data_IF_194079161787
#
_entry.id   IF_194079161787
#
_cell.length_a   1.000
_cell.length_b   1.000
_cell.length_c   1.000
_cell.angle_alpha   90.00
_cell.angle_beta   90.00
_cell.angle_gamma   90.00
#
_symmetry.space_group_name_H-M   'P 1'
#
loop_
_entity.id
_entity.type
_entity.pdbx_description
1 polymer ?
#
# COMPACT_ATOMS: atom_id res chain seq x y z
N UNK A 1 7.19 -2.41 27.37
CA UNK A 1 7.44 -1.15 25.95
C UNK A 1 6.64 -1.82 25.00
N UNK A 2 5.87 -1.24 24.22
CA UNK A 2 5.35 -1.31 23.08
C UNK A 2 5.62 -1.26 21.79
N UNK A 3 5.84 -1.78 20.97
CA UNK A 3 5.82 -1.85 19.66
C UNK A 3 5.40 -1.40 18.34
N UNK A 4 5.64 -0.76 16.82
CA UNK A 4 4.81 -0.64 16.17
C UNK A 4 5.69 -1.46 14.95
N UNK A 5 5.18 -2.39 14.49
CA UNK A 5 6.02 -3.25 13.45
C UNK A 5 4.98 -2.55 12.04
N UNK A 6 5.87 -1.96 11.16
CA UNK A 6 5.66 -1.84 9.54
C UNK A 6 5.99 -2.82 8.97
N UNK A 7 4.98 -3.05 7.98
CA UNK A 7 5.20 -4.59 7.27
C UNK A 7 4.52 -3.54 5.65
N UNK A 8 5.68 -3.94 4.94
CA UNK A 8 5.58 -3.81 3.39
C UNK A 8 5.09 -4.77 2.81
N UNK A 9 3.67 -5.00 2.03
CA UNK A 9 3.35 -6.13 1.12
C UNK A 9 4.28 -6.74 0.12
N UNK A 10 4.03 -8.41 0.40
CA UNK A 10 5.02 -9.01 -0.42
C UNK A 10 5.10 -8.48 -2.41
N UNK A 11 5.63 -8.98 -2.67
CA UNK A 11 5.63 -9.04 -4.67
C UNK A 11 4.48 -9.23 -4.99
N UNK A 12 3.85 -8.25 -5.73
CA UNK A 12 2.88 -8.53 -6.14
C UNK A 12 2.85 -8.76 -7.65
N UNK A 13 2.36 -9.26 -8.44
CA UNK A 13 1.80 -9.44 -9.96
C UNK A 13 2.52 -8.35 -10.96
N UNK A 14 2.08 -7.28 -10.30
CA UNK A 14 2.98 -5.95 -11.11
C UNK A 14 4.32 -5.53 -10.78
N UNK A 15 4.34 -5.92 -9.77
CA UNK A 15 6.34 -5.83 -9.24
C UNK A 15 6.65 -6.39 -9.97
N UNK A 16 6.30 -8.38 -10.54
CA UNK A 16 6.99 -9.45 -10.94
C UNK A 16 7.15 -8.36 -12.66
N UNK A 17 6.07 -7.76 -12.76
CA UNK A 17 6.23 -7.36 -14.06
C UNK A 17 7.00 -6.00 -14.41
N UNK A 18 7.46 -5.61 -13.59
CA UNK A 18 7.68 -4.39 -13.29
C UNK A 18 6.99 -3.05 -13.86
N UNK A 19 5.50 -2.92 -13.43
CA UNK A 19 5.16 -2.18 -13.48
C UNK A 19 4.76 -1.31 -12.85
N UNK A 20 4.20 0.32 -13.18
CA UNK A 20 3.84 1.20 -11.99
C UNK A 20 2.25 0.73 -11.20
N UNK A 21 2.12 0.12 -10.45
CA UNK A 21 0.80 -0.30 -10.01
C UNK A 21 0.04 1.12 -8.83
N UNK A 22 0.43 1.34 -8.02
CA UNK A 22 -0.78 2.35 -7.17
C UNK A 22 -1.78 2.03 -7.02
N UNK A 23 -3.27 2.35 -6.79
CA UNK A 23 -4.10 1.90 -6.89
C UNK A 23 -4.85 1.06 -7.42
N UNK A 24 -4.39 0.25 -8.65
CA UNK A 24 -4.74 -0.80 -8.97
C UNK A 24 -4.62 -2.03 -8.14
N UNK A 25 -5.55 -2.68 -8.22
CA UNK A 25 -5.99 -3.91 -7.19
C UNK A 25 -5.41 -5.31 -7.66
N UNK A 26 -4.13 -5.49 -7.53
CA UNK A 26 -3.55 -6.58 -8.34
C UNK A 26 -3.03 -8.30 -6.86
N UNK A 27 -3.26 -9.27 -7.29
CA UNK A 27 -2.97 -9.93 -6.21
C UNK A 27 -1.24 -10.14 -5.73
N UNK A 28 -1.06 -10.93 -5.26
CA UNK A 28 0.18 -11.24 -4.67
C UNK A 28 0.74 -12.30 -5.74
N UNK A 29 1.81 -12.58 -6.03
CA UNK A 29 2.99 -13.19 -6.65
C UNK A 29 3.09 -14.53 -5.75
N UNK A 30 3.66 -15.66 -6.33
CA UNK A 30 4.11 -16.58 -5.55
C UNK A 30 4.85 -16.30 -4.51
N UNK A 31 5.88 -15.97 -4.77
CA UNK A 31 6.90 -15.26 -4.13
C UNK A 31 6.91 -14.40 -3.04
N UNK A 32 5.58 -13.16 -3.67
CA UNK A 32 5.24 -12.57 -2.09
C UNK A 32 4.70 -13.24 -1.54
N UNK A 33 3.73 -14.06 -1.82
CA UNK A 33 2.97 -15.40 -0.83
C UNK A 33 4.17 -15.73 0.07
N UNK A 34 4.97 -16.26 -0.27
CA UNK A 34 6.47 -16.59 0.32
C UNK A 34 7.00 -15.61 1.81
N UNK A 35 7.37 -14.91 0.98
CA UNK A 35 7.72 -13.60 1.39
C UNK A 35 6.91 -12.83 2.91
N UNK A 36 5.35 -12.71 2.76
CA UNK A 36 4.66 -12.59 3.68
C UNK A 36 4.70 -13.51 4.81
N UNK A 37 4.62 -14.96 4.49
CA UNK A 37 4.76 -16.20 5.29
C UNK A 37 6.10 -15.81 6.08
N UNK A 38 7.40 -15.11 5.54
CA UNK A 38 8.70 -15.33 5.98
C UNK A 38 8.34 -14.26 7.18
N UNK A 39 8.45 -13.03 6.83
CA UNK A 39 7.97 -11.90 7.69
C UNK A 39 7.17 -12.07 9.01
N UNK A 40 6.26 -13.19 8.51
CA UNK A 40 5.43 -13.61 9.59
C UNK A 40 5.85 -14.69 10.62
N UNK A 41 6.96 -15.23 10.19
CA UNK A 41 8.48 -16.19 11.22
C UNK A 41 9.13 -15.18 11.79
N UNK A 42 9.30 -13.93 11.21
CA UNK A 42 10.29 -12.78 12.03
C UNK A 42 9.45 -12.52 13.04
N UNK A 43 8.35 -12.13 12.84
CA UNK A 43 7.27 -11.17 13.94
C UNK A 43 6.75 -12.58 14.92
N UNK A 44 7.08 -13.54 14.43
CA UNK A 44 6.80 -14.60 16.05
C UNK A 44 8.05 -14.79 17.03
N UNK A 45 8.78 -14.61 16.27
CA UNK A 45 10.27 -14.69 16.84
C UNK A 45 10.32 -13.09 18.09
N UNK A 46 9.94 -12.19 17.67
CA UNK A 46 9.92 -11.27 18.60
C UNK A 46 9.02 -11.73 19.52
N UNK A 47 7.89 -12.62 19.80
CA UNK A 47 7.50 -13.02 20.72
C UNK A 47 5.88 -12.11 21.59
N UNK A 48 5.95 -11.25 20.51
CA UNK A 48 4.59 -10.21 21.28
C UNK A 48 3.39 -10.61 21.10
N UNK A 49 3.10 -10.09 21.97
CA UNK A 49 0.82 -9.69 21.62
C UNK A 49 0.77 -8.53 20.98
N UNK A 50 0.57 -8.28 19.56
CA UNK A 50 0.08 -7.88 18.76
C UNK A 50 -1.41 -7.78 19.04
N UNK A 51 -2.04 -6.53 19.35
CA UNK A 51 -3.72 -6.23 19.22
C UNK A 51 -3.86 -5.52 18.41
N UNK A 52 -3.32 -4.25 17.71
CA UNK A 52 -4.00 -3.96 16.88
C UNK A 52 -3.73 -4.44 15.42
N UNK A 53 -4.50 -4.25 14.56
CA UNK A 53 -4.27 -4.94 13.14
C UNK A 53 -4.51 -3.82 11.99
N UNK A 54 -3.91 -3.38 11.34
CA UNK A 54 -4.24 -1.88 10.25
C UNK A 54 -3.67 -2.84 8.78
N UNK A 55 -4.60 -2.54 7.81
CA UNK A 55 -3.83 -2.83 6.72
C UNK A 55 -4.60 -1.09 5.50
N UNK A 56 -4.50 -1.37 4.20
CA UNK A 56 -4.61 -0.87 3.36
C UNK A 56 -5.59 -1.49 2.78
N UNK A 57 -7.11 -0.74 1.53
CA UNK A 57 -8.12 -1.05 1.41
C UNK A 57 -7.27 -2.22 -0.07
N UNK A 58 -5.60 -2.13 -0.65
CA UNK A 58 -5.42 -3.16 -1.75
C UNK A 58 -5.49 -4.67 -1.51
N UNK A 59 -5.67 -5.83 -1.99
CA UNK A 59 -5.68 -7.11 -1.96
C UNK A 59 -4.30 -7.80 -1.79
N UNK A 60 -3.46 -7.46 -2.15
CA UNK A 60 -1.49 -7.54 -1.56
C UNK A 60 -1.23 -7.29 -0.50
N UNK A 61 -1.70 -5.94 0.20
CA UNK A 61 -1.51 -5.70 1.93
C UNK A 61 -2.65 -6.55 2.81
N UNK A 62 -3.74 -6.65 2.36
CA UNK A 62 -4.15 -7.53 2.83
C UNK A 62 -4.37 -8.94 3.26
N UNK A 63 -3.51 -9.48 1.69
CA UNK A 63 -3.27 -10.93 1.95
C UNK A 63 -1.81 -11.19 2.57
N UNK A 64 -1.32 -10.11 2.44
CA UNK A 64 -0.01 -10.09 3.21
C UNK A 64 -0.31 -10.38 4.65
N UNK A 65 -0.93 -9.29 5.40
CA UNK A 65 -1.30 -9.15 6.19
C UNK A 65 -1.75 -10.50 7.17
N UNK A 66 -3.20 -11.28 5.91
CA UNK A 66 -3.84 -12.67 6.30
C UNK A 66 -2.60 -13.83 6.27
N UNK A 67 -1.17 -13.86 5.52
CA UNK A 67 -0.75 -14.72 5.45
C UNK A 67 0.43 -14.26 7.20
N UNK A 68 0.53 -13.58 7.21
CA UNK A 68 1.53 -13.30 8.48
C UNK A 68 0.67 -13.96 9.49
N UNK A 69 -0.50 -13.70 9.99
CA UNK A 69 -1.87 -13.73 10.88
C UNK A 69 -1.76 -15.43 10.93
N UNK A 70 -1.61 -16.04 10.15
CA UNK A 70 -1.77 -17.18 9.53
C UNK A 70 -0.26 -18.35 10.69
N UNK A 71 0.65 -17.80 9.80
CA UNK A 71 1.87 -17.78 10.39
C UNK A 71 1.84 -17.42 11.98
N UNK A 72 1.71 -16.78 12.38
CA UNK A 72 1.32 -16.04 13.76
C UNK A 72 0.91 -16.75 14.55
N UNK A 73 -0.07 -17.52 13.95
CA UNK A 73 -1.26 -17.98 14.57
C UNK A 73 -2.29 -17.22 15.71
N UNK A 74 -2.45 -16.38 14.67
CA UNK A 74 -3.08 -14.99 15.73
C UNK A 74 -4.51 -14.75 14.56
N UNK A 75 -5.43 -15.01 15.61
CA UNK A 75 -7.17 -14.53 14.99
C UNK A 75 -7.38 -12.87 15.19
N UNK A 76 -7.02 -12.25 14.89
CA UNK A 76 -8.05 -10.80 15.74
C UNK A 76 -9.57 -10.90 15.29
N UNK A 77 -9.77 -10.25 16.34
CA UNK A 77 -11.18 -9.76 16.56
C UNK A 77 -11.93 -9.09 15.30
N UNK A 78 -10.85 -8.03 14.89
CA UNK A 78 -10.98 -6.91 13.74
C UNK A 78 -9.65 -6.76 13.41
N UNK A 79 -9.95 -6.46 11.87
CA UNK A 79 -8.55 -5.91 11.13
C UNK A 79 -8.93 -4.51 10.86
N UNK A 80 -8.59 -3.63 10.97
CA UNK A 80 -8.97 -2.05 10.33
C UNK A 80 -8.39 -1.78 8.73
N UNK A 81 -9.44 -2.17 8.33
CA UNK A 81 -9.16 -1.52 6.91
C UNK A 81 -9.18 0.24 6.46
N UNK A 82 -8.23 0.84 5.62
CA UNK A 82 -7.86 1.92 5.82
C UNK A 82 -7.86 2.68 4.72
N UNK A 83 -8.32 3.44 3.12
CA UNK A 83 -7.62 3.76 2.18
C UNK A 83 -6.54 4.60 2.19
N UNK A 84 -6.60 5.77 2.80
CA UNK A 84 -5.37 6.56 3.89
C UNK A 84 -4.13 5.47 3.88
N UNK A 85 -4.13 4.14 3.85
CA UNK A 85 -3.14 3.41 3.88
C UNK A 85 -2.77 2.66 2.12
N UNK A 86 -3.34 2.92 1.35
CA UNK A 86 -3.07 2.82 -0.13
C UNK A 86 -1.83 3.01 -0.45
N UNK A 87 -1.38 2.42 -1.36
CA UNK A 87 0.36 2.57 -2.09
C UNK A 87 -0.14 4.17 -2.54
N UNK A 88 1.05 5.07 -3.38
CA UNK A 88 0.61 6.51 -3.62
C UNK A 88 0.04 6.18 -5.03
N UNK A 89 -0.76 6.97 -5.83
CA UNK A 89 -1.06 7.00 -7.15
C UNK A 89 -0.14 7.57 -7.67
N UNK A 90 0.07 6.75 -8.82
CA UNK A 90 1.02 6.95 -10.25
C UNK A 90 0.58 7.79 -11.11
N UNK A 91 -0.74 8.16 -10.99
CA UNK A 91 -1.24 8.96 -12.51
C UNK A 91 -1.43 8.25 -13.75
N UNK A 92 -0.56 8.51 -14.78
CA UNK A 92 -1.13 8.56 -16.17
C UNK A 92 0.53 7.15 -16.04
N UNK A 93 1.20 6.96 -15.27
CA UNK A 93 2.29 5.95 -14.96
C UNK A 93 1.58 4.69 -14.85
N UNK A 94 0.54 4.84 -14.71
CA UNK A 94 0.05 3.66 -13.65
C UNK A 94 -0.52 1.99 -15.11
N UNK A 95 0.18 0.93 -14.96
CA UNK A 95 -0.38 -0.45 -15.21
C UNK A 95 1.16 -0.03 -16.64
N UNK A 96 1.94 1.18 -17.18
CA UNK A 96 3.30 1.18 -17.32
C UNK A 96 4.58 0.04 -16.97
N UNK A 97 5.30 -0.22 -18.11
CA UNK A 97 6.36 -0.93 -17.67
C UNK A 97 7.67 0.54 -17.00
N UNK A 98 8.39 -0.11 -15.62
CA UNK A 98 9.14 1.28 -15.62
C UNK A 98 10.17 1.38 -16.28
N UNK A 99 10.42 -0.02 -16.92
CA UNK A 99 11.91 0.05 -17.82
C UNK A 99 11.71 0.93 -19.07
N UNK A 100 10.33 0.50 -19.94
CA UNK A 100 9.65 1.53 -21.01
C UNK A 100 9.75 3.04 -20.49
N UNK A 101 9.38 3.07 -19.15
CA UNK A 101 8.98 4.71 -19.08
C UNK A 101 10.74 5.52 -19.09
N UNK A 102 11.57 4.58 -18.33
CA UNK A 102 12.91 4.86 -18.13
C UNK A 102 13.41 5.34 -19.89
N UNK A 103 13.19 4.84 -20.85
CA UNK A 103 14.03 4.51 -21.78
C UNK A 103 13.08 5.64 -22.50
N UNK A 104 11.89 5.82 -22.57
CA UNK A 104 11.15 7.40 -23.01
C UNK A 104 10.83 8.69 -22.52
N UNK A 105 11.21 8.54 -21.05
CA UNK A 105 11.24 10.08 -20.43
C UNK A 105 12.61 10.26 -19.76
N UNK A 106 13.28 9.61 -19.60
CA UNK A 106 14.66 9.51 -19.34
C UNK A 106 14.75 9.29 -17.75
N UNK A 107 15.95 8.47 -17.09
CA UNK A 107 15.84 7.96 -15.83
C UNK A 107 15.90 9.17 -15.13
N UNK A 108 16.07 10.18 -14.97
CA UNK A 108 15.88 11.34 -14.16
C UNK A 108 14.56 11.95 -14.24
N UNK A 109 13.69 11.91 -15.07
CA UNK A 109 12.01 12.20 -15.06
C UNK A 109 11.74 10.92 -14.58
N UNK A 110 11.89 10.06 -14.04
CA UNK A 110 11.14 9.05 -13.89
C UNK A 110 11.79 8.97 -12.39
N UNK A 111 12.83 8.95 -12.37
CA UNK A 111 13.34 8.98 -10.36
C UNK A 111 12.81 9.90 -9.82
N UNK A 112 12.77 11.71 -10.46
CA UNK A 112 11.21 12.26 -9.83
C UNK A 112 10.32 12.25 -9.65
N UNK A 113 9.56 11.39 -10.72
CA UNK A 113 8.00 11.27 -10.20
C UNK A 113 7.98 10.11 -9.01
N UNK A 114 9.38 9.61 -8.82
CA UNK A 114 8.99 8.16 -7.70
C UNK A 114 9.49 8.89 -6.30
N UNK A 115 10.58 9.76 -6.03
CA UNK A 115 11.40 10.07 -5.04
C UNK A 115 11.10 11.63 -4.86
N UNK A 116 10.49 12.62 -5.98
CA UNK A 116 10.31 13.72 -5.08
C UNK A 116 9.45 13.96 -4.60
N UNK A 117 9.54 15.28 -3.65
CA UNK A 117 8.86 15.24 -2.57
C UNK A 117 6.73 15.63 -3.18
N UNK A 118 7.31 16.66 -4.02
CA UNK A 118 6.13 17.47 -4.47
C UNK A 118 5.36 17.58 -5.94
N UNK A 119 6.44 16.71 -6.85
CA UNK A 119 6.43 16.34 -8.19
C UNK A 119 5.56 14.98 -8.66
N UNK A 120 4.04 15.17 -8.89
CA UNK A 120 3.72 13.97 -9.30
C UNK A 120 3.35 13.79 -10.49
N UNK A 121 2.52 12.61 -10.90
CA UNK A 121 2.96 12.29 -12.65
C UNK A 121 1.86 12.92 -13.11
N UNK A 122 1.89 12.93 -14.34
CA UNK A 122 0.25 13.74 -15.11
C UNK A 122 -0.73 12.54 -14.25
N UNK A 123 -1.88 12.87 -13.84
CA UNK A 123 -3.50 12.84 -13.76
C UNK A 123 -3.61 11.70 -14.66
N UNK A 124 -4.07 10.71 -14.61
CA UNK A 124 -4.62 9.25 -15.15
C UNK A 124 -6.08 9.90 -15.27
N UNK A 125 -6.33 9.06 -16.88
CA UNK A 125 -7.79 9.80 -17.10
C UNK A 125 -8.77 9.11 -16.10
N UNK A 126 -9.97 9.90 -16.31
CA UNK A 126 -11.09 9.00 -15.13
C UNK A 126 -11.53 8.00 -16.23
N UNK A 127 -11.45 7.58 -17.41
CA UNK A 127 -12.35 6.82 -17.93
C UNK A 127 -11.71 5.60 -18.14
N UNK A 128 -10.24 5.78 -17.75
CA UNK A 128 -9.35 4.76 -17.27
C UNK A 128 -9.94 3.73 -16.62
N UNK A 129 -9.55 2.40 -16.95
CA UNK A 129 -10.13 0.58 -16.09
C UNK A 129 -9.50 1.17 -15.04
N UNK A 130 -8.33 1.72 -14.56
CA UNK A 130 -6.83 1.55 -13.23
C UNK A 130 -7.42 2.64 -12.74
N UNK A 131 -8.24 3.89 -12.91
CA UNK A 131 -8.60 4.39 -12.46
C UNK A 131 -9.25 4.64 -11.01
N UNK A 132 -9.27 4.82 -9.96
CA UNK A 132 -9.56 4.31 -8.80
C UNK A 132 -11.27 4.43 -8.43
N UNK A 133 -11.83 5.92 -9.20
CA UNK A 133 -13.10 5.92 -9.36
C UNK A 133 -13.60 4.51 -10.24
N UNK A 134 -12.80 3.74 -11.12
CA UNK A 134 -13.69 2.90 -11.51
C UNK A 134 -13.45 1.58 -11.27
N UNK A 135 -12.84 1.13 -10.00
CA UNK A 135 -12.61 -0.18 -9.63
C UNK A 135 -13.51 -0.28 -7.90
N UNK A 136 -14.39 -1.19 -7.78
CA UNK A 136 -15.29 -1.11 -6.87
C UNK A 136 -15.10 -1.55 -5.56
N UNK A 137 -13.88 -1.67 -5.03
CA UNK A 137 -13.31 -1.53 -3.59
C UNK A 137 -13.50 0.27 -2.89
N UNK A 138 -13.34 0.95 -3.99
CA UNK A 138 -13.13 1.95 -3.93
C UNK A 138 -14.47 2.94 -3.64
N UNK A 139 -15.59 2.15 -3.68
CA UNK A 139 -16.94 2.90 -3.76
C UNK A 139 -17.34 3.43 -2.93
N UNK A 140 -17.05 3.28 -1.40
CA UNK A 140 -17.48 4.14 -0.11
C UNK A 140 -16.53 5.26 -0.32
N UNK A 141 -15.51 5.05 -0.89
CA UNK A 141 -14.51 6.59 -0.59
C UNK A 141 -15.36 7.75 -1.28
N UNK A 142 -15.93 9.10 -0.85
CA UNK A 142 -16.12 10.29 -1.33
C UNK A 142 -15.12 10.74 -2.69
N UNK A 143 -15.80 10.04 -3.81
CA UNK A 143 -14.95 10.95 -4.74
C UNK A 143 -14.32 11.92 -4.91
N UNK A 144 -14.38 13.11 -4.52
CA UNK A 144 -13.44 14.16 -4.50
C UNK A 144 -12.18 14.04 -3.05
N UNK A 145 -12.09 12.53 -2.62
CA UNK A 145 -11.10 12.26 -2.06
C UNK A 145 -9.78 11.62 -2.80
N UNK A 146 -10.75 10.91 -3.89
CA UNK A 146 -10.04 10.06 -4.65
C UNK A 146 -9.04 10.48 -5.39
N UNK A 147 -7.88 10.44 -5.36
CA UNK A 147 -6.40 11.04 -6.47
C UNK A 147 -6.80 10.69 -8.01
N UNK A 148 -6.54 11.71 -8.53
CA UNK A 148 -6.17 11.08 -9.98
C UNK A 148 -4.58 11.16 -10.57
N UNK A 149 -3.95 11.78 -8.91
CA UNK A 149 -2.36 11.28 -8.83
C UNK A 149 -2.14 11.87 -8.02
N UNK A 150 -0.80 11.29 -7.47
CA UNK A 150 -0.34 11.97 -6.07
C UNK A 150 1.10 11.81 -6.09
N UNK A 151 1.84 13.14 -5.81
CA UNK A 151 3.39 12.76 -5.29
C UNK A 151 3.52 12.72 -3.64
N UNK A 152 5.11 12.61 -3.46
CA UNK A 152 5.17 12.32 -1.67
C UNK A 152 4.31 12.82 -0.57
N UNK A 153 4.29 14.28 -0.89
CA UNK A 153 3.55 15.04 -0.50
C UNK A 153 1.54 14.75 0.02
N UNK A 154 1.38 14.49 -1.00
CA UNK A 154 -0.09 14.30 -0.87
C UNK A 154 -0.16 13.37 -0.76
N UNK A 155 0.75 11.75 -0.72
CA UNK A 155 0.56 10.85 0.02
C UNK A 155 0.40 11.22 1.63
N UNK A 156 1.80 11.88 1.84
CA UNK A 156 1.89 12.08 3.51
C UNK A 156 0.92 13.10 3.72
N UNK A 157 0.24 14.19 3.42
CA UNK A 157 -1.13 14.09 3.77
C UNK A 157 -2.07 13.99 3.76
N UNK A 158 -2.25 12.43 3.57
CA UNK A 158 -3.78 11.89 3.46
C UNK A 158 -2.87 11.02 4.71
N UNK A 159 -2.22 10.29 4.79
CA UNK A 159 -1.23 9.06 5.91
C UNK A 159 -1.40 9.96 7.11
N UNK A 160 -0.43 10.92 7.36
CA UNK A 160 0.05 11.46 8.93
C UNK A 160 -1.23 11.72 9.59
N UNK A 161 -2.41 12.05 8.97
CA UNK A 161 -3.35 12.97 9.76
C UNK A 161 -3.89 12.12 10.19
N UNK A 162 -4.73 10.77 9.20
CA UNK A 162 -5.25 10.03 9.78
C UNK A 162 -4.38 8.43 10.88
N UNK A 163 -3.05 8.93 10.70
CA UNK A 163 -1.98 7.93 11.85
C UNK A 163 -2.41 8.85 13.04
N UNK A 164 -2.35 10.09 12.82
CA UNK A 164 -1.97 10.48 14.47
C UNK A 164 -3.58 10.36 15.07
N UNK A 165 -4.55 10.47 14.02
CA UNK A 165 -5.95 10.38 14.64
C UNK A 165 -6.68 9.20 14.84
N UNK A 166 -5.69 7.76 14.31
CA UNK A 166 -6.71 6.71 14.34
C UNK A 166 -6.00 5.43 14.82
N UNK A 167 -4.41 6.10 14.54
CA UNK A 167 -3.44 4.87 14.83
C UNK A 167 -2.59 5.20 16.36
N UNK A 168 -1.64 6.48 16.42
CA UNK A 168 -0.70 6.64 17.07
C UNK A 168 -1.42 6.12 18.76
N UNK A 169 -2.99 6.71 18.84
CA UNK A 169 -3.22 6.28 19.97
C UNK A 169 -3.68 4.94 20.62
N UNK A 170 -2.95 3.97 19.97
CA UNK A 170 -3.05 2.90 19.84
C UNK A 170 -2.21 2.27 20.28
N UNK A 171 -0.93 2.99 20.44
CA UNK A 171 0.55 3.04 20.52
C UNK A 171 1.07 2.33 21.57
N UNK A 172 0.53 2.70 22.17
CA UNK A 172 0.33 2.09 23.97
C UNK A 172 0.36 0.35 23.93
N UNK A 173 -0.15 0.09 23.26
CA UNK A 173 -0.36 -1.81 22.71
C UNK A 173 0.82 -1.93 21.51
N UNK A 174 1.02 -3.05 21.31
CA UNK A 174 1.91 -3.50 20.48
C UNK A 174 0.96 -3.30 18.73
N UNK A 175 1.00 -2.82 17.89
CA UNK A 175 0.60 -2.85 16.64
C UNK A 175 0.83 -3.06 15.52
N UNK A 176 0.19 -3.76 14.58
CA UNK A 176 0.75 -4.30 12.93
C UNK A 176 0.24 -2.93 11.64
N UNK A 177 0.80 -2.38 10.66
CA UNK A 177 0.38 -1.72 9.92
C UNK A 177 0.85 -2.28 8.51
#
# INVERSE_FOLDING_TARGET
MSHLILVRHGQSEWNLENKFTGWVDVELAPQGKLEACKAGEFIKKLNLEIKHFYTSYQLRSIDTLKLILNTIRVKPNNIIKAWQLNERHYGSLTGLNKDEMRKKLGEEEVHKFRRSWDNPPKPLNTNSPYHPKNISIYNDIPRNLIPDTESLKDTYDRVVPYFVENIEKNLHDNTII
#
